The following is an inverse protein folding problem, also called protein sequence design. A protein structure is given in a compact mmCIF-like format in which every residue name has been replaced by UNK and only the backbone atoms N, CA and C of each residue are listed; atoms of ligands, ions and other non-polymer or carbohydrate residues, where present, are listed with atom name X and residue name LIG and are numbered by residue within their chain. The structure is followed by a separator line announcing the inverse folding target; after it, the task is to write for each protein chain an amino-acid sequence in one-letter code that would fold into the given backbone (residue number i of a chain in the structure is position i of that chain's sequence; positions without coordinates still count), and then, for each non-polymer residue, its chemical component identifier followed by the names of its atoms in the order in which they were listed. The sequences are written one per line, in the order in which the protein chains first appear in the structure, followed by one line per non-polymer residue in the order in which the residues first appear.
data_IF_849280020944
#
_entry.id   IF_849280020944
#
_cell.length_a   1.000
_cell.length_b   1.000
_cell.length_c   1.000
_cell.angle_alpha   90.00
_cell.angle_beta   90.00
_cell.angle_gamma   90.00
#
_symmetry.space_group_name_H-M   'P 1'
#
loop_
_entity.id
_entity.type
_entity.pdbx_description
1 polymer ?
#
# COMPACT_ATOMS: atom_id res chain seq x y z
N UNK A 1 15.49 5.35 -6.41
CA UNK A 1 15.21 4.98 -5.21
C UNK A 1 14.25 6.23 -5.12
N UNK A 2 13.44 6.38 -3.40
CA UNK A 2 13.15 7.43 -2.48
C UNK A 2 13.82 8.76 -2.26
N UNK A 3 15.06 8.18 -2.24
CA UNK A 3 15.85 9.58 -1.82
C UNK A 3 16.35 9.93 -3.29
N UNK A 4 16.74 9.42 -4.05
CA UNK A 4 17.07 10.01 -5.51
C UNK A 4 16.01 11.12 -5.54
N UNK A 5 14.43 10.33 -6.25
CA UNK A 5 13.25 11.42 -5.95
C UNK A 5 13.07 12.50 -5.03
N UNK A 6 13.75 11.99 -4.25
CA UNK A 6 13.78 13.38 -3.31
C UNK A 6 14.58 14.59 -3.46
N UNK A 7 15.52 13.79 -3.82
CA UNK A 7 16.96 14.70 -3.86
C UNK A 7 16.86 15.54 -5.18
N UNK A 8 16.23 14.91 -6.43
CA UNK A 8 15.85 15.63 -7.45
C UNK A 8 14.58 16.35 -6.98
N UNK A 9 13.74 16.61 -6.39
CA UNK A 9 12.47 17.66 -6.22
C UNK A 9 13.21 18.19 -5.55
N UNK A 10 13.68 18.45 -4.46
CA UNK A 10 14.06 19.12 -4.05
C UNK A 10 15.46 20.64 -4.81
N UNK A 11 15.73 19.85 -5.93
CA UNK A 11 16.84 20.50 -6.62
C UNK A 11 16.54 20.95 -7.92
N UNK A 12 15.09 20.80 -7.95
CA UNK A 12 13.86 21.46 -9.17
C UNK A 12 12.86 22.08 -9.02
N UNK A 13 12.53 21.69 -7.79
CA UNK A 13 11.41 22.34 -7.06
C UNK A 13 11.36 23.23 -5.46
N UNK A 14 12.96 23.40 -4.96
CA UNK A 14 12.95 23.56 -3.87
C UNK A 14 12.57 22.70 -2.62
N UNK A 15 11.75 21.69 -3.10
CA UNK A 15 10.94 21.49 -1.38
C UNK A 15 9.76 21.26 -1.25
N UNK A 16 9.23 22.09 -2.66
CA UNK A 16 7.57 22.67 -2.69
C UNK A 16 6.74 21.67 -2.38
N UNK A 17 5.73 22.09 -2.19
CA UNK A 17 3.78 21.37 -2.36
C UNK A 17 4.11 20.34 -3.44
N UNK A 18 4.36 21.20 -4.82
CA UNK A 18 4.72 20.36 -5.44
C UNK A 18 5.09 19.03 -5.46
N UNK A 19 6.23 18.89 -5.51
CA UNK A 19 7.62 17.67 -4.72
C UNK A 19 6.94 16.82 -4.24
N UNK A 20 6.21 17.23 -2.92
CA UNK A 20 5.09 16.71 -2.23
C UNK A 20 4.33 15.79 -2.59
N UNK A 21 3.20 15.96 -3.58
CA UNK A 21 2.20 16.27 -4.49
C UNK A 21 3.05 15.36 -5.31
N UNK A 22 3.98 15.53 -5.71
CA UNK A 22 4.36 14.34 -7.34
C UNK A 22 4.94 12.97 -6.74
N UNK A 23 5.91 12.85 -5.53
CA UNK A 23 6.86 12.13 -5.06
C UNK A 23 5.18 10.83 -4.34
N UNK A 24 4.46 11.42 -3.79
CA UNK A 24 3.17 10.71 -3.09
C UNK A 24 2.06 10.43 -4.70
N UNK A 25 2.45 11.35 -5.20
CA UNK A 25 1.02 10.24 -6.46
C UNK A 25 2.30 9.07 -7.19
N UNK A 26 3.67 9.47 -7.72
CA UNK A 26 4.28 8.81 -8.18
C UNK A 26 4.51 6.68 -7.10
N UNK A 27 4.26 7.42 -6.07
CA UNK A 27 4.22 6.26 -4.82
C UNK A 27 2.95 5.25 -4.79
N UNK A 28 1.71 5.96 -5.44
CA UNK A 28 0.58 5.28 -5.69
C UNK A 28 0.56 4.74 -7.20
N UNK A 29 1.35 5.10 -8.07
CA UNK A 29 1.13 4.39 -9.26
C UNK A 29 2.67 3.16 -9.19
N UNK A 30 3.24 3.09 -8.69
CA UNK A 30 4.35 2.66 -8.12
C UNK A 30 3.46 0.66 -7.58
N UNK A 31 3.16 1.63 -6.22
CA UNK A 31 1.94 0.37 -5.41
C UNK A 31 1.26 -0.14 -6.17
N UNK A 32 0.26 0.88 -7.44
CA UNK A 32 -0.61 0.00 -7.90
C UNK A 32 0.41 -1.04 -9.58
N UNK A 33 1.39 -0.29 -9.66
CA UNK A 33 2.25 -1.67 -10.64
C UNK A 33 2.35 -2.84 -10.10
N UNK A 34 2.78 -2.38 -8.48
CA UNK A 34 3.17 -3.85 -7.77
C UNK A 34 2.46 -4.77 -7.79
N UNK A 35 1.45 -4.31 -7.09
CA UNK A 35 0.22 -5.29 -6.59
C UNK A 35 -0.43 -5.77 -7.86
N UNK A 36 -0.73 -4.54 -8.88
CA UNK A 36 -1.16 -5.37 -9.87
C UNK A 36 -0.67 -6.21 -10.92
N UNK A 37 0.04 -6.38 -10.63
CA UNK A 37 1.25 -7.24 -11.65
C UNK A 37 1.43 -8.60 -10.93
N UNK A 38 1.48 -8.43 -9.40
CA UNK A 38 1.06 -9.54 -8.93
C UNK A 38 -0.13 -10.08 -8.73
N UNK A 39 -1.34 -9.73 -9.11
CA UNK A 39 -2.79 -9.86 -9.49
C UNK A 39 -2.79 -10.86 -10.67
N UNK A 40 -2.09 -9.50 -11.87
CA UNK A 40 -2.08 -10.73 -12.99
C UNK A 40 -1.73 -11.46 -12.86
N UNK A 41 -0.49 -11.99 -12.29
CA UNK A 41 0.46 -13.15 -12.00
C UNK A 41 -0.80 -14.67 -12.16
N UNK A 42 -1.47 -14.29 -10.98
CA UNK A 42 -2.01 -14.99 -10.30
C UNK A 42 -3.23 -15.26 -11.54
N UNK A 43 -3.53 -13.92 -12.39
CA UNK A 43 -4.65 -14.78 -12.87
C UNK A 43 -4.49 -14.93 -14.16
N UNK A 44 -3.38 -15.27 -15.14
CA UNK A 44 -2.57 -15.49 -15.95
C UNK A 44 -1.58 -16.45 -16.12
N UNK A 45 -0.95 -16.70 -14.88
CA UNK A 45 -0.10 -17.63 -14.54
C UNK A 45 -0.08 -18.88 -13.93
N UNK A 46 -1.00 -18.34 -12.96
CA UNK A 46 -1.22 -19.59 -11.97
C UNK A 46 -2.17 -20.84 -12.16
N UNK A 47 -2.01 -22.00 -12.04
CA UNK A 47 -3.10 -23.15 -12.37
C UNK A 47 -4.28 -22.85 -11.67
N UNK A 48 -5.57 -23.08 -12.29
CA UNK A 48 -7.02 -23.12 -11.79
C UNK A 48 -6.95 -23.97 -10.25
N UNK A 49 -7.50 -23.29 -9.40
CA UNK A 49 -7.42 -23.82 -7.98
C UNK A 49 -7.71 -23.14 -6.92
N UNK A 50 -8.05 -23.18 -5.52
CA UNK A 50 -8.59 -22.61 -4.59
C UNK A 50 -7.88 -21.20 -4.29
N UNK A 51 -6.02 -22.05 -4.52
CA UNK A 51 -4.90 -21.03 -3.66
C UNK A 51 -5.11 -19.90 -5.46
N UNK A 52 -5.49 -20.15 -6.43
CA UNK A 52 -5.15 -19.20 -7.25
C UNK A 52 -6.54 -17.75 -7.18
N UNK A 53 -7.46 -18.64 -6.91
CA UNK A 53 -8.70 -18.04 -6.47
C UNK A 53 -8.56 -16.95 -5.33
N UNK A 54 -8.23 -17.64 -3.75
CA UNK A 54 -7.46 -16.41 -3.14
C UNK A 54 -6.95 -15.77 -3.59
N UNK A 55 -5.51 -16.02 -4.12
CA UNK A 55 -4.83 -15.04 -4.75
C UNK A 55 -5.06 -14.06 -4.87
N UNK A 56 -6.08 -13.79 -6.43
CA UNK A 56 -6.91 -13.38 -7.01
C UNK A 56 -7.14 -12.06 -6.28
N UNK A 57 -7.98 -12.62 -5.33
CA UNK A 57 -8.98 -12.39 -4.36
C UNK A 57 -7.94 -10.94 -3.38
N UNK A 58 -7.33 -11.80 -2.98
CA UNK A 58 -6.10 -10.86 -1.42
C UNK A 58 -5.72 -9.83 -2.80
N UNK A 59 -5.30 -10.23 -3.97
CA UNK A 59 -4.32 -9.18 -4.91
C UNK A 59 -5.14 -8.05 -4.91
N UNK A 60 -6.73 -8.40 -5.37
CA UNK A 60 -7.56 -7.02 -5.27
C UNK A 60 -7.65 -6.15 -4.60
N UNK A 61 -7.86 -6.77 -3.20
CA UNK A 61 -7.71 -6.36 -1.52
C UNK A 61 -6.77 -5.56 -1.61
N UNK A 62 -5.49 -6.33 -1.71
CA UNK A 62 -3.72 -5.19 -1.52
C UNK A 62 -3.95 -4.53 -2.19
N UNK A 63 -4.40 -4.18 -3.74
CA UNK A 63 -5.02 -3.04 -4.26
C UNK A 63 -5.02 -1.84 -3.85
N UNK A 64 -6.49 -2.47 -3.59
CA UNK A 64 -7.53 -1.46 -2.47
C UNK A 64 -6.45 -0.49 -1.69
N UNK A 65 -6.05 -1.39 -0.48
CA UNK A 65 -5.43 -1.41 0.52
C UNK A 65 -4.25 -0.46 0.50
N UNK A 66 -3.62 -0.83 -0.46
CA UNK A 66 -2.27 0.00 -1.11
C UNK A 66 -2.83 1.73 -1.19
N UNK A 67 -4.02 2.11 -1.85
CA UNK A 67 -4.25 3.27 -2.47
C UNK A 67 -5.07 3.73 -1.17
N UNK A 68 -5.79 3.09 -0.35
CA UNK A 68 -6.82 3.69 0.63
C UNK A 68 -5.58 4.35 1.80
N UNK A 69 -4.60 3.13 1.94
CA UNK A 69 -3.89 3.36 2.87
C UNK A 69 -3.19 5.35 3.40
N UNK A 70 -2.41 5.27 2.31
CA UNK A 70 -1.93 6.88 1.90
C UNK A 70 -3.27 8.11 1.66
N UNK A 71 -4.21 7.52 0.92
CA UNK A 71 -5.34 8.25 1.18
C UNK A 71 -5.71 8.81 2.50
N UNK A 72 -6.05 7.87 3.40
CA UNK A 72 -6.77 8.11 4.36
C UNK A 72 -5.85 9.15 5.25
N UNK A 73 -4.54 8.95 5.15
CA UNK A 73 -3.93 9.98 6.33
C UNK A 73 -3.64 11.02 5.23
N UNK A 74 -3.82 11.36 3.86
CA UNK A 74 -3.58 12.58 3.10
C UNK A 74 -4.92 13.13 3.20
N UNK A 75 -5.93 12.21 3.53
CA UNK A 75 -7.49 13.34 3.39
C UNK A 75 -7.56 13.61 4.63
N UNK A 76 -7.24 13.03 5.85
CA UNK A 76 -6.92 13.37 7.23
C UNK A 76 -6.22 14.91 7.68
N UNK A 77 -4.98 14.69 6.55
CA UNK A 77 -4.27 15.90 6.58
C UNK A 77 -4.97 17.47 6.13
N UNK A 78 -6.22 17.21 5.19
CA UNK A 78 -6.56 17.57 4.78
C UNK A 78 -7.75 18.71 5.41
N UNK A 79 -8.50 17.85 6.30
CA UNK A 79 -9.00 18.43 7.78
C UNK A 79 -8.29 18.77 8.46
N UNK A 80 -7.37 18.70 8.73
CA UNK A 80 -6.39 19.24 9.81
C UNK A 80 -6.25 17.91 10.65
N UNK A 81 -6.36 16.88 10.91
CA UNK A 81 -5.79 15.60 11.54
C UNK A 81 -4.18 15.25 10.94
N UNK A 82 -3.26 14.83 11.23
CA UNK A 82 -2.01 14.05 11.03
C UNK A 82 -2.31 12.74 11.79
N UNK A 83 -2.79 11.76 10.99
CA UNK A 83 -3.05 10.43 11.10
C UNK A 83 -1.78 9.56 10.79
N UNK A 84 -0.82 9.18 11.24
CA UNK A 84 0.23 8.66 10.67
C UNK A 84 0.35 6.76 11.25
N UNK A 85 -0.17 7.05 12.44
CA UNK A 85 -0.29 5.66 12.77
C UNK A 85 -1.08 4.59 11.97
N UNK A 86 -0.45 3.18 12.17
CA UNK A 86 -1.05 1.98 11.96
C UNK A 86 0.07 0.81 11.73
N UNK A 87 -0.46 -0.57 11.03
CA UNK A 87 0.75 -1.89 11.70
C UNK A 87 1.23 -1.87 10.33
N UNK A 88 0.88 -1.41 9.34
CA UNK A 88 1.25 -1.43 7.94
C UNK A 88 1.79 -0.36 7.30
N UNK A 89 2.81 0.25 6.97
CA UNK A 89 3.52 0.95 6.16
C UNK A 89 3.98 0.36 5.00
N UNK A 90 4.29 1.37 4.15
CA UNK A 90 4.41 0.95 2.46
C UNK A 90 5.51 -0.01 2.58
N UNK A 91 6.38 0.21 3.16
CA UNK A 91 7.49 -0.69 2.91
C UNK A 91 7.59 -2.15 3.21
N UNK A 92 6.46 -2.12 4.55
CA UNK A 92 6.41 -3.38 4.77
C UNK A 92 5.35 -3.85 3.95
N UNK A 93 4.20 -3.43 3.46
CA UNK A 93 3.50 -4.08 2.33
C UNK A 93 4.65 -4.67 0.76
N UNK A 94 5.21 -3.73 0.70
CA UNK A 94 5.98 -4.11 -0.45
C UNK A 94 6.91 -5.88 0.02
N UNK A 95 7.84 -5.34 1.07
CA UNK A 95 8.72 -6.34 0.76
C UNK A 95 7.82 -7.54 1.24
N UNK A 96 6.59 -7.61 1.81
CA UNK A 96 6.10 -8.78 1.81
C UNK A 96 5.21 -9.25 0.80
N UNK A 97 4.91 -8.58 -0.16
CA UNK A 97 4.03 -8.72 -1.51
C UNK A 97 5.15 -9.52 -2.30
N UNK A 98 5.96 -8.69 -2.20
CA UNK A 98 7.19 -9.27 -3.31
C UNK A 98 7.78 -10.50 -2.81
N UNK A 99 8.07 -10.57 -1.66
CA UNK A 99 8.97 -11.31 -0.73
C UNK A 99 8.82 -12.67 -1.15
N UNK A 100 6.77 -12.69 -1.28
CA UNK A 100 6.36 -13.96 -0.96
C UNK A 100 5.71 -14.21 -2.47
N UNK A 101 5.91 -13.67 -3.58
CA UNK A 101 5.92 -13.80 -4.95
C UNK A 101 7.77 -14.46 -5.16
N UNK A 102 8.50 -13.88 -4.31
CA UNK A 102 9.87 -14.38 -4.59
C UNK A 102 10.21 -15.71 -4.50
N UNK A 103 9.54 -16.27 -2.93
CA UNK A 103 9.32 -17.50 -2.15
C UNK A 103 9.03 -18.11 -3.08
N UNK A 104 7.58 -18.04 -3.53
CA UNK A 104 7.15 -19.24 -4.49
C UNK A 104 7.83 -19.23 -5.77
N UNK A 105 8.73 -18.14 -5.98
CA UNK A 105 9.00 -18.47 -7.73
C UNK A 105 10.84 -19.61 -7.32
N UNK A 106 10.70 -19.53 -6.19
CA UNK A 106 12.11 -20.61 -5.41
C UNK A 106 11.60 -21.68 -5.27
N UNK A 107 10.38 -22.33 -5.46
CA UNK A 107 9.98 -23.17 -5.21
C UNK A 107 9.02 -23.95 -4.01
N UNK A 108 8.91 -22.56 -3.17
CA UNK A 108 8.13 -22.73 -2.18
C UNK A 108 6.55 -22.98 -2.70
N UNK A 109 5.63 -23.36 -1.95
CA UNK A 109 4.20 -23.65 -1.98
C UNK A 109 3.69 -22.51 -2.37
N UNK A 110 2.72 -22.26 -3.37
CA UNK A 110 1.69 -21.04 -3.83
C UNK A 110 0.82 -20.27 -3.04
N UNK A 111 0.76 -21.52 -1.87
CA UNK A 111 -0.16 -20.66 -0.56
C UNK A 111 0.72 -19.64 -0.28
N UNK A 112 1.95 -19.62 0.39
CA UNK A 112 2.58 -18.57 0.97
C UNK A 112 2.62 -17.19 -0.29
N UNK A 113 2.47 -17.57 -1.22
CA UNK A 113 2.13 -15.93 -1.97
C UNK A 113 0.38 -15.38 -1.83
N UNK A 114 -0.51 -16.32 -1.86
CA UNK A 114 -1.60 -16.28 -1.31
C UNK A 114 -1.59 -15.48 0.00
N UNK A 115 -0.89 -16.07 1.26
CA UNK A 115 -0.94 -15.66 2.50
C UNK A 115 -0.05 -14.41 2.20
N UNK A 116 0.82 -13.96 2.18
CA UNK A 116 1.38 -12.73 1.87
C UNK A 116 0.95 -11.49 1.21
N UNK A 117 -0.11 -12.01 0.12
CA UNK A 117 -1.04 -10.50 -0.14
C UNK A 117 -2.40 -10.85 0.98
N UNK A 118 -2.87 -11.78 1.17
CA UNK A 118 -3.64 -11.98 2.70
C UNK A 118 -3.45 -10.72 3.49
N UNK A 119 -1.78 -11.17 4.38
CA UNK A 119 -1.34 -10.36 5.18
C UNK A 119 -1.94 -8.45 4.79
N UNK A 120 -1.08 -9.00 3.25
CA UNK A 120 -0.40 -6.76 3.06
C UNK A 120 -2.41 -6.60 2.87
N UNK A 121 -3.18 -7.59 2.83
CA UNK A 121 -4.55 -6.59 2.31
C UNK A 121 -5.31 -6.36 3.73
N UNK A 122 -5.29 -7.22 5.05
CA UNK A 122 -5.45 -7.32 6.15
C UNK A 122 -5.01 -6.02 7.09
N UNK A 123 -3.65 -5.96 7.06
CA UNK A 123 -2.95 -5.15 7.78
C UNK A 123 -3.01 -3.39 7.17
N UNK A 124 -3.40 -3.40 6.00
CA UNK A 124 -3.93 -2.09 5.12
C UNK A 124 -5.47 -1.90 5.50
N UNK A 125 -6.11 -2.59 5.47
CA UNK A 125 -7.59 -2.62 5.71
C UNK A 125 -7.69 -1.94 7.70
N UNK A 126 -6.66 -2.42 8.52
CA UNK A 126 -6.94 -2.72 9.69
C UNK A 126 -5.98 -1.10 9.77
N UNK A 127 -4.66 -0.78 9.58
CA UNK A 127 -4.68 0.55 9.20
C UNK A 127 -5.24 1.85 8.42
N UNK A 128 -6.53 1.47 7.86
CA UNK A 128 -7.65 2.43 7.34
C UNK A 128 -8.30 2.27 8.58
N UNK A 129 -8.54 1.63 8.95
CA UNK A 129 -9.48 1.59 9.97
C UNK A 129 -9.10 2.49 11.32
N UNK A 130 -7.87 2.38 11.21
CA UNK A 130 -7.21 2.72 12.72
C UNK A 130 -7.16 4.26 12.15
N UNK A 131 -6.74 4.75 11.40
CA UNK A 131 -6.82 5.91 10.64
C UNK A 131 -7.74 7.07 10.45
N UNK A 132 -8.75 6.16 10.52
CA UNK A 132 -10.53 6.41 10.39
C UNK A 132 -11.09 6.66 12.20
N UNK A 133 -10.53 6.20 12.76
CA UNK A 133 -10.95 6.07 14.04
C UNK A 133 -9.98 6.99 14.80
N UNK A 134 -8.65 7.48 14.55
CA UNK A 134 -8.07 8.51 15.38
C UNK A 134 -8.76 9.47 14.79
N UNK A 135 -8.56 10.18 12.92
CA UNK A 135 -9.33 11.20 12.51
C UNK A 135 -10.49 11.38 13.44
N UNK A 136 -11.33 10.53 13.29
CA UNK A 136 -12.77 11.20 13.80
C UNK A 136 -12.76 11.05 15.53
N UNK A 137 -11.62 11.01 16.32
CA UNK A 137 -11.52 11.16 17.40
C UNK A 137 -10.93 12.30 17.88
N UNK A 138 -10.42 13.20 16.84
CA UNK A 138 -9.25 14.07 16.84
C UNK A 138 -9.68 15.37 16.00
N UNK A 139 -10.70 15.00 14.89
CA UNK A 139 -11.22 16.07 14.31
C UNK A 139 -11.69 17.16 15.26
N UNK A 140 -12.51 16.89 16.11
CA UNK A 140 -13.40 17.75 17.07
C UNK A 140 -12.50 18.07 18.24
N UNK A 141 -11.56 18.20 18.20
CA UNK A 141 -10.23 18.39 19.29
C UNK A 141 -10.04 19.24 18.63
N UNK A 142 -9.71 19.81 17.35
CA UNK A 142 -8.76 20.56 16.02
C UNK A 142 -9.46 21.84 15.84
N UNK A 143 -11.01 21.27 15.69
CA UNK A 143 -12.06 22.13 15.68
C UNK A 143 -12.44 23.37 16.64
N UNK A 144 -11.78 22.94 17.82
CA UNK A 144 -11.81 24.04 19.13
C UNK A 144 -10.76 24.58 19.34
#
# INVERSE_FOLDING_TARGET
GDSVDGTLARMTTGGTRFGAFLDSTLDRLGDGAVFGSLTAYAVFQMDDSLVRTWSIIAGICSIVGAAAVPYARARAESVGVVAKLGIAERTDRLIIGMGSAILMSLGLPEWIFAAGLTWVAFASFVTVCQRIWFTARHIDEEAQ
#
